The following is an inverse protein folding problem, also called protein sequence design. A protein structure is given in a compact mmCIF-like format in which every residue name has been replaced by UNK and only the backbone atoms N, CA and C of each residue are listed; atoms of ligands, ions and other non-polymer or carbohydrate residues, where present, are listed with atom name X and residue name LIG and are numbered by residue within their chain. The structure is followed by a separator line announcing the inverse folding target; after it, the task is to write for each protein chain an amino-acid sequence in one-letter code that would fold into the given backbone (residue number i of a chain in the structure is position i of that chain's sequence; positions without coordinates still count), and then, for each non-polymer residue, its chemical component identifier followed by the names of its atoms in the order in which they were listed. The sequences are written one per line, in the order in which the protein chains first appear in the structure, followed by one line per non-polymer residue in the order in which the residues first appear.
data_IF_700968124763
#
_entry.id   IF_700968124763
#
_cell.length_a   1.000
_cell.length_b   1.000
_cell.length_c   1.000
_cell.angle_alpha   90.00
_cell.angle_beta   90.00
_cell.angle_gamma   90.00
#
_symmetry.space_group_name_H-M   'P 1'
#
loop_
_entity.id
_entity.type
_entity.pdbx_description
1 polymer ?
#
# COMPACT_ATOMS: atom_id res chain seq x y z
N UNK A 1 0.68 -8.01 24.73
CA UNK A 1 0.02 -9.07 23.34
C UNK A 1 -0.78 -8.41 22.66
N UNK A 2 -0.40 -7.84 21.28
CA UNK A 2 -0.95 -7.41 20.56
C UNK A 2 -2.56 -8.29 19.91
N UNK A 3 -3.28 -7.92 20.27
CA UNK A 3 -4.90 -8.36 20.03
C UNK A 3 -5.08 -8.62 18.10
N UNK A 4 -5.25 -9.90 17.96
CA UNK A 4 -5.57 -10.35 16.33
C UNK A 4 -6.36 -9.21 15.77
N UNK A 5 -7.27 -8.52 16.38
CA UNK A 5 -7.99 -7.53 15.91
C UNK A 5 -6.90 -5.98 15.81
N UNK A 6 -5.96 -6.05 16.97
CA UNK A 6 -5.09 -4.97 16.20
C UNK A 6 -4.59 -4.81 14.69
N UNK A 7 -3.66 -6.35 14.65
CA UNK A 7 -3.63 -6.17 13.16
C UNK A 7 -4.12 -5.98 12.34
N UNK A 8 -5.36 -6.81 11.96
CA UNK A 8 -6.38 -6.39 11.40
C UNK A 8 -6.56 -5.32 11.36
N UNK A 9 -6.73 -4.24 11.64
CA UNK A 9 -7.23 -3.01 11.70
C UNK A 9 -6.24 -2.18 10.90
N UNK A 10 -4.94 -2.66 11.53
CA UNK A 10 -4.11 -2.25 11.06
C UNK A 10 -3.68 -1.78 9.32
N UNK A 11 -3.91 -3.61 9.17
CA UNK A 11 -3.75 -4.05 7.70
C UNK A 11 -4.76 -3.60 6.94
N UNK A 12 -5.95 -3.41 7.19
CA UNK A 12 -6.81 -2.85 6.88
C UNK A 12 -6.66 -0.53 6.36
N UNK A 13 -5.93 -0.22 7.50
CA UNK A 13 -5.54 1.15 7.43
C UNK A 13 -4.63 1.32 6.00
N UNK A 14 -4.08 0.21 5.77
CA UNK A 14 -2.59 0.55 5.53
C UNK A 14 -3.11 0.32 3.95
N UNK A 15 -3.95 -1.07 4.11
CA UNK A 15 -4.74 -1.31 2.10
C UNK A 15 -5.11 0.39 1.72
N UNK A 16 -6.34 0.40 2.78
CA UNK A 16 -6.88 1.52 2.18
C UNK A 16 -5.88 2.97 2.16
N UNK A 17 -4.65 3.27 2.84
CA UNK A 17 -3.93 4.46 2.58
C UNK A 17 -3.12 4.08 0.98
N UNK A 18 -2.69 3.02 1.18
CA UNK A 18 -1.80 2.59 -0.35
C UNK A 18 -2.58 2.32 -1.34
N UNK A 19 -3.80 2.27 -1.32
CA UNK A 19 -5.07 2.40 -2.97
C UNK A 19 -5.25 3.84 -2.97
N UNK A 20 -5.25 4.42 -2.27
CA UNK A 20 -5.31 6.47 -2.45
C UNK A 20 -3.86 6.40 -3.20
N UNK A 21 -2.72 6.58 -2.89
CA UNK A 21 -1.45 6.43 -3.29
C UNK A 21 -1.24 6.11 -4.76
N UNK A 22 -1.71 4.19 -4.32
CA UNK A 22 -1.58 3.87 -6.27
C UNK A 22 -2.11 4.81 -7.11
N UNK A 23 -3.67 5.49 -6.84
CA UNK A 23 -4.27 5.98 -7.67
C UNK A 23 -3.46 6.91 -8.14
N UNK A 24 -2.70 8.24 -7.44
CA UNK A 24 -2.04 9.11 -7.49
C UNK A 24 -1.03 8.92 -8.07
N UNK A 25 -0.24 7.98 -8.08
CA UNK A 25 0.86 7.39 -8.65
C UNK A 25 0.75 7.08 -10.54
N UNK A 26 -0.70 6.01 -9.76
CA UNK A 26 -0.79 5.84 -11.41
C UNK A 26 -1.60 6.60 -12.34
N UNK A 27 -1.65 7.60 -11.96
CA UNK A 27 -2.49 9.32 -12.51
C UNK A 27 -1.20 9.59 -13.26
N UNK A 28 0.03 10.00 -12.48
CA UNK A 28 1.47 10.51 -13.25
C UNK A 28 1.78 9.48 -13.98
N UNK A 29 1.88 8.19 -14.01
CA UNK A 29 2.51 6.92 -14.59
C UNK A 29 1.85 7.24 -16.09
N UNK A 30 0.49 7.07 -16.24
CA UNK A 30 -0.26 7.03 -17.23
C UNK A 30 -0.46 8.64 -18.42
N UNK A 31 -0.09 9.75 -17.64
CA UNK A 31 0.46 10.80 -18.37
C UNK A 31 1.97 10.45 -19.65
N UNK A 32 2.49 10.05 -18.61
CA UNK A 32 3.75 9.58 -19.33
C UNK A 32 3.94 8.36 -20.11
N UNK A 33 3.35 7.47 -19.87
CA UNK A 33 3.09 6.05 -20.11
C UNK A 33 1.63 6.14 -20.43
N UNK A 34 1.42 5.93 -21.61
CA UNK A 34 -0.64 5.53 -21.70
C UNK A 34 -0.76 4.00 -21.54
N UNK A 35 -0.49 3.57 -20.17
CA UNK A 35 -0.47 1.84 -19.90
C UNK A 35 -2.21 1.32 -20.32
N UNK A 36 -2.50 0.41 -20.88
CA UNK A 36 -3.81 -0.08 -20.96
C UNK A 36 -3.92 -1.50 -21.08
N UNK A 37 -5.08 -2.32 -20.66
CA UNK A 37 -5.28 -3.61 -20.14
C UNK A 37 -4.15 -4.03 -18.78
N UNK A 38 -3.45 -5.45 -19.41
CA UNK A 38 -2.91 -6.68 -18.62
C UNK A 38 -1.44 -5.05 -18.12
N UNK A 39 -0.92 -4.61 -18.68
CA UNK A 39 0.26 -3.93 -18.38
C UNK A 39 -0.25 -2.79 -17.12
N UNK A 40 -1.78 -2.05 -17.50
CA UNK A 40 -1.70 -1.36 -16.56
C UNK A 40 -1.81 -1.80 -14.56
N UNK A 41 -3.35 -3.33 -14.94
CA UNK A 41 -3.18 -3.86 -13.94
C UNK A 41 -1.79 -4.24 -13.29
N UNK A 42 -1.27 -5.30 -13.98
CA UNK A 42 0.85 -5.52 -13.36
C UNK A 42 1.32 -4.33 -12.65
N UNK A 43 1.35 -2.97 -13.29
CA UNK A 43 1.98 -1.61 -12.49
C UNK A 43 1.19 -1.41 -11.86
N UNK A 44 -0.05 -1.30 -11.86
CA UNK A 44 -0.79 -0.84 -10.26
C UNK A 44 -0.62 -2.13 -9.33
N UNK A 45 -0.47 -3.39 -9.38
CA UNK A 45 -0.20 -4.07 -8.45
C UNK A 45 1.25 -3.65 -7.72
N UNK A 46 2.21 -3.90 -8.54
CA UNK A 46 3.33 -3.51 -7.97
C UNK A 46 3.45 -2.51 -7.36
N UNK A 47 2.61 -1.07 -7.68
CA UNK A 47 2.81 0.08 -6.92
C UNK A 47 2.08 -0.04 -5.58
N UNK A 48 1.19 -0.96 -5.59
CA UNK A 48 0.20 -0.86 -4.78
C UNK A 48 0.71 -1.99 -3.39
N UNK A 49 1.61 -2.98 -4.00
CA UNK A 49 2.04 -4.15 -2.98
C UNK A 49 3.76 -3.17 -2.24
N UNK A 50 4.34 -2.56 -3.13
CA UNK A 50 5.82 -1.68 -2.36
C UNK A 50 5.32 -0.65 -1.47
N UNK A 51 3.90 -0.15 -2.08
CA UNK A 51 3.25 0.70 -0.65
C UNK A 51 3.02 0.18 0.60
N UNK A 52 2.40 -1.40 0.30
CA UNK A 52 1.77 -1.84 1.50
C UNK A 52 2.86 -2.53 1.79
N UNK A 53 3.53 -3.22 1.70
CA UNK A 53 5.13 -3.65 2.22
C UNK A 53 5.66 -2.37 2.98
N UNK A 54 6.05 -1.28 2.36
CA UNK A 54 6.59 -0.61 2.84
C UNK A 54 6.31 0.00 4.13
N UNK A 55 4.68 0.22 4.25
CA UNK A 55 3.85 0.95 4.98
C UNK A 55 4.14 -0.41 6.29
N UNK A 56 3.45 -1.50 6.45
CA UNK A 56 4.01 -2.51 7.30
C UNK A 56 5.19 -2.72 7.92
N UNK A 57 6.09 -2.87 6.79
CA UNK A 57 7.56 -2.65 7.19
C UNK A 57 7.83 -1.03 8.28
N UNK A 58 7.11 -0.22 8.34
CA UNK A 58 7.41 0.94 9.10
C UNK A 58 6.92 1.20 10.13
N UNK A 59 5.69 0.68 9.75
CA UNK A 59 4.35 0.70 11.06
C UNK A 59 4.06 -0.14 12.13
N UNK A 60 4.63 -2.11 11.80
CA UNK A 60 4.79 -2.64 12.84
C UNK A 60 6.14 -2.56 13.92
N UNK A 61 6.75 -2.02 13.41
CA UNK A 61 7.92 -1.90 14.26
C UNK A 61 7.95 -0.74 15.42
N UNK A 62 7.33 -0.19 14.41
CA UNK A 62 7.28 1.78 15.08
C UNK A 62 6.08 1.25 15.98
N UNK A 63 4.64 0.74 16.26
CA UNK A 63 4.24 0.23 16.72
C UNK A 63 4.07 -0.39 17.87
N UNK A 64 5.44 -1.55 17.50
CA UNK A 64 6.04 -2.36 18.46
C UNK A 64 7.06 -1.92 19.80
N UNK A 65 7.30 -0.47 19.23
CA UNK A 65 8.52 0.03 20.21
C UNK A 65 7.57 1.49 21.32
N UNK A 66 5.95 1.72 20.76
CA UNK A 66 5.58 2.29 21.58
C UNK A 66 5.20 1.18 23.20
N UNK A 67 6.22 1.62 24.01
CA UNK A 67 6.15 1.41 25.15
C UNK A 67 7.27 1.98 26.10
#
# INVERSE_FOLDING_TARGET
MYTIRYLVSLGLIMIGCSMGYTIIIMWGIKKIFPLTGTAYWVTSGIVFLSLTIAGLIFYIPRLRNVW
#
